data_IF_113001388255
#
_entry.id   IF_113001388255
#
_cell.length_a   1.000
_cell.length_b   1.000
_cell.length_c   1.000
_cell.angle_alpha   90.00
_cell.angle_beta   90.00
_cell.angle_gamma   90.00
#
_symmetry.space_group_name_H-M   'P 1'
#
loop_
_entity.id
_entity.type
_entity.pdbx_description
1 polymer ?
#
# COMPACT_ATOMS: atom_id res chain seq x y z
N UNK A 1 10.60 13.69 -0.93
CA UNK A 1 11.50 13.81 -0.13
C UNK A 1 11.25 14.35 1.60
N UNK A 2 10.32 15.15 1.87
CA UNK A 2 9.90 15.44 3.38
C UNK A 2 9.11 13.91 3.76
N UNK A 3 8.44 13.43 3.01
CA UNK A 3 7.33 12.37 3.32
C UNK A 3 8.08 11.35 3.43
N UNK A 4 9.44 10.69 3.21
CA UNK A 4 10.19 9.99 3.64
C UNK A 4 10.84 9.74 4.93
N UNK A 5 11.13 10.89 5.74
CA UNK A 5 11.81 11.20 6.95
C UNK A 5 10.57 10.42 8.03
N UNK A 6 9.32 10.42 7.70
CA UNK A 6 8.00 10.08 8.53
C UNK A 6 8.00 8.32 8.22
N UNK A 7 8.58 8.38 7.36
CA UNK A 7 8.68 6.59 6.85
C UNK A 7 9.69 5.62 7.40
N UNK A 8 10.79 6.46 7.53
CA UNK A 8 12.51 5.65 7.56
C UNK A 8 13.29 6.42 8.66
N UNK A 9 12.69 7.28 9.23
CA UNK A 9 13.26 8.40 10.01
C UNK A 9 12.23 8.55 11.31
N UNK A 10 12.71 10.37 11.48
CA UNK A 10 12.00 11.19 12.38
C UNK A 10 11.43 12.00 11.40
N UNK A 11 9.97 11.95 11.07
CA UNK A 11 9.36 13.46 10.76
C UNK A 11 9.69 14.94 11.49
N UNK A 12 10.41 14.96 12.75
CA UNK A 12 11.00 16.05 13.51
C UNK A 12 12.29 16.40 12.22
N UNK A 13 13.21 15.32 11.72
CA UNK A 13 14.35 15.96 11.05
C UNK A 13 14.52 16.69 9.83
N UNK A 14 12.68 16.60 8.91
CA UNK A 14 11.97 17.33 8.57
C UNK A 14 11.54 18.79 8.76
N UNK A 15 11.02 19.17 10.11
CA UNK A 15 10.75 19.97 10.50
C UNK A 15 11.82 20.92 10.62
N UNK A 16 12.97 20.19 11.71
CA UNK A 16 14.29 20.92 12.29
C UNK A 16 15.14 21.59 11.17
N UNK A 17 14.84 20.74 9.64
CA UNK A 17 15.12 21.38 7.93
C UNK A 17 14.52 23.03 7.87
N UNK A 18 13.36 22.86 8.75
CA UNK A 18 12.81 24.16 7.82
C UNK A 18 12.73 25.11 8.67
N UNK A 19 12.81 24.68 9.77
CA UNK A 19 12.79 25.70 10.92
C UNK A 19 14.05 26.55 11.50
N UNK A 20 15.51 25.58 10.64
CA UNK A 20 16.66 26.05 11.27
C UNK A 20 17.19 27.33 10.10
N UNK A 21 17.45 28.36 11.08
CA UNK A 21 18.14 29.82 10.90
C UNK A 21 19.67 29.63 10.36
N UNK A 22 20.51 28.42 10.87
CA UNK A 22 21.84 28.09 10.42
C UNK A 22 21.73 27.34 9.09
N UNK A 23 22.48 28.07 8.38
CA UNK A 23 22.59 26.95 6.89
C UNK A 23 23.39 26.25 6.70
N UNK A 24 24.01 25.87 7.37
CA UNK A 24 25.05 24.90 7.32
C UNK A 24 24.17 23.23 8.04
N UNK A 25 23.29 23.28 9.39
CA UNK A 25 22.35 22.70 9.70
C UNK A 25 21.43 22.58 8.89
N UNK A 26 20.86 23.23 8.43
CA UNK A 26 19.50 23.14 7.16
C UNK A 26 20.31 21.64 5.96
N UNK A 27 21.26 22.29 5.46
CA UNK A 27 22.09 21.35 4.40
C UNK A 27 22.27 20.52 4.99
N UNK A 28 22.20 19.39 6.31
CA UNK A 28 22.82 18.20 6.68
C UNK A 28 21.76 18.17 6.94
N UNK A 29 20.16 18.44 7.59
CA UNK A 29 19.30 17.69 7.33
C UNK A 29 18.98 17.41 5.79
N UNK A 30 19.11 18.20 4.91
CA UNK A 30 18.32 18.52 3.67
C UNK A 30 18.80 17.04 2.50
N UNK A 31 20.53 16.94 3.28
CA UNK A 31 21.36 15.56 2.48
C UNK A 31 20.75 14.02 3.19
N UNK A 32 20.18 14.11 4.66
CA UNK A 32 20.08 13.22 5.48
C UNK A 32 18.64 12.87 4.71
N UNK A 33 17.50 13.53 4.39
CA UNK A 33 16.26 13.82 4.00
C UNK A 33 16.46 13.06 2.41
N UNK A 34 17.41 13.48 2.28
CA UNK A 34 17.78 12.33 0.72
C UNK A 34 18.28 11.55 0.45
N UNK A 35 19.33 10.98 1.54
CA UNK A 35 19.47 9.52 1.80
C UNK A 35 18.06 8.71 2.29
N UNK A 36 17.64 9.22 3.40
CA UNK A 36 16.34 8.32 3.51
C UNK A 36 15.02 8.19 2.67
N UNK A 37 15.28 9.21 1.03
CA UNK A 37 14.39 9.21 0.11
C UNK A 37 14.59 7.54 -0.95
N UNK A 38 15.99 8.13 -0.81
CA UNK A 38 17.02 7.03 -1.39
C UNK A 38 16.99 5.24 -0.72
N UNK A 39 16.85 5.25 0.52
CA UNK A 39 16.75 4.19 0.79
C UNK A 39 15.33 3.79 0.85
N UNK A 40 14.14 4.38 1.05
CA UNK A 40 12.68 4.38 0.22
C UNK A 40 12.56 4.21 -0.75
N UNK A 41 13.56 4.45 -1.62
CA UNK A 41 13.32 4.18 -3.19
C UNK A 41 13.60 3.00 -3.22
N UNK A 42 14.54 2.63 -2.97
CA UNK A 42 15.82 1.07 -3.24
C UNK A 42 14.56 -0.22 -2.92
N UNK A 43 13.85 0.29 -1.10
CA UNK A 43 13.24 -0.73 -0.49
C UNK A 43 11.79 -1.11 -1.28
N UNK A 44 11.25 -0.05 -1.55
CA UNK A 44 9.77 0.11 -2.75
C UNK A 44 10.34 -0.50 -4.22
N UNK A 45 11.46 -1.11 -5.03
CA UNK A 45 12.04 -1.37 -5.75
C UNK A 45 12.24 -2.71 -5.54
N UNK A 46 12.74 -3.30 -4.18
CA UNK A 46 13.10 -4.64 -3.85
C UNK A 46 11.68 -5.25 -3.78
N UNK A 47 10.91 -4.32 -3.34
CA UNK A 47 9.40 -5.17 -2.81
C UNK A 47 8.75 -5.12 -4.22
N UNK A 48 8.57 -4.49 -5.21
CA UNK A 48 7.84 -4.72 -6.33
C UNK A 48 8.27 -5.80 -7.18
N UNK A 49 9.98 -5.60 -7.14
CA UNK A 49 10.72 -6.81 -8.15
C UNK A 49 10.27 -8.31 -7.22
N UNK A 50 10.61 -8.31 -6.10
CA UNK A 50 9.64 -9.57 -5.65
C UNK A 50 8.50 -9.77 -5.87
N UNK A 51 7.97 -8.87 -5.71
CA UNK A 51 6.13 -9.38 -6.35
C UNK A 51 5.92 -9.53 -7.70
N UNK A 52 6.74 -8.94 -8.62
CA UNK A 52 7.18 -9.32 -10.07
C UNK A 52 6.98 -10.64 -10.26
N UNK A 53 8.21 -10.95 -9.36
CA UNK A 53 8.47 -12.18 -9.67
C UNK A 53 7.66 -13.35 -9.65
N UNK A 54 6.49 -13.60 -8.10
CA UNK A 54 6.10 -14.43 -7.51
C UNK A 54 4.80 -14.33 -8.88
N UNK A 55 4.45 -13.13 -9.29
CA UNK A 55 3.47 -13.02 -10.00
C UNK A 55 3.71 -13.58 -11.96
N UNK A 56 4.91 -13.84 -12.01
CA UNK A 56 5.33 -14.44 -13.24
C UNK A 56 5.63 -16.15 -13.18
N UNK A 57 5.72 -16.46 -11.27
CA UNK A 57 6.21 -17.68 -11.12
C UNK A 57 4.29 -18.15 -10.96
N UNK A 58 3.74 -17.81 -10.80
CA UNK A 58 1.98 -17.67 -10.54
C UNK A 58 0.97 -16.56 -10.86
N UNK A 59 0.81 -16.92 -12.52
CA UNK A 59 -0.12 -15.87 -12.91
C UNK A 59 -1.37 -15.99 -12.31
N UNK A 60 -1.94 -17.08 -11.27
CA UNK A 60 -3.07 -17.36 -11.11
C UNK A 60 -3.53 -16.47 -10.14
N UNK A 61 -2.47 -15.67 -9.37
CA UNK A 61 -2.74 -14.37 -8.48
C UNK A 61 -3.53 -13.27 -9.37
N UNK A 62 -3.25 -13.08 -10.48
CA UNK A 62 -3.83 -11.88 -11.08
C UNK A 62 -5.25 -11.92 -11.77
N UNK A 63 -5.85 -13.15 -11.79
CA UNK A 63 -7.08 -13.58 -11.50
C UNK A 63 -8.09 -13.81 -10.21
N UNK A 64 -7.39 -13.20 -9.13
CA UNK A 64 -7.71 -13.43 -7.62
C UNK A 64 -8.97 -11.76 -8.20
N UNK A 65 -10.05 -11.59 -7.33
CA UNK A 65 -10.70 -10.23 -7.02
C UNK A 65 -9.97 -9.67 -6.69
N UNK A 66 -9.41 -9.57 -5.44
CA UNK A 66 -8.53 -9.06 -4.70
C UNK A 66 -6.81 -9.80 -4.67
N UNK A 67 -6.02 -8.68 -4.08
CA UNK A 67 -4.75 -9.27 -4.34
C UNK A 67 -4.34 -9.25 -2.99
N UNK A 68 -3.96 -10.62 -2.05
CA UNK A 68 -3.53 -10.38 -0.79
C UNK A 68 -1.83 -10.92 -0.95
N UNK A 69 -1.13 -10.07 -0.34
CA UNK A 69 0.42 -10.30 -0.64
C UNK A 69 1.27 -9.92 0.87
N UNK A 70 1.86 -11.58 0.63
CA UNK A 70 2.55 -11.51 2.38
C UNK A 70 4.09 -11.66 1.97
N UNK A 71 5.08 -10.70 2.78
CA UNK A 71 6.17 -11.00 2.44
C UNK A 71 6.93 -10.63 3.57
N UNK A 72 8.59 -10.98 4.07
CA UNK A 72 8.98 -11.28 5.07
C UNK A 72 10.17 -10.26 5.06
N UNK A 73 10.17 -9.71 6.18
CA UNK A 73 11.52 -8.78 5.73
C UNK A 73 11.27 -7.03 4.88
N UNK A 74 9.47 -7.02 4.73
CA UNK A 74 9.43 -5.89 3.95
C UNK A 74 9.16 -4.62 5.22
N UNK A 75 9.69 -3.76 4.71
CA UNK A 75 9.87 -2.30 5.31
C UNK A 75 8.01 -1.96 5.50
N UNK A 76 7.79 -1.69 6.74
CA UNK A 76 6.30 -1.57 7.14
C UNK A 76 5.85 -0.08 6.48
N UNK A 77 6.99 1.03 6.37
CA UNK A 77 6.26 2.43 6.15
C UNK A 77 6.58 2.70 4.40
N UNK A 78 6.50 1.35 3.93
CA UNK A 78 7.03 1.10 2.51
C UNK A 78 5.85 0.77 1.92
N UNK A 79 5.40 -0.55 2.70
CA UNK A 79 3.92 -1.38 1.85
C UNK A 79 3.16 -0.46 1.53
N UNK A 80 2.61 0.29 2.24
CA UNK A 80 1.29 1.48 1.80
C UNK A 80 1.91 1.78 0.56
N UNK A 81 3.10 2.41 0.42
CA UNK A 81 2.96 3.12 -1.49
C UNK A 81 2.90 1.54 -2.42
N UNK A 82 4.07 0.36 -2.31
CA UNK A 82 3.67 -0.61 -2.79
C UNK A 82 1.93 -0.91 -3.32
N UNK A 83 1.49 -1.19 -2.22
CA UNK A 83 -0.23 -1.43 -2.40
C UNK A 83 -0.69 -0.16 -3.27
N UNK A 84 -0.17 1.59 -3.11
CA UNK A 84 -1.26 2.11 -4.10
C UNK A 84 -1.03 1.91 -5.25
N UNK A 85 0.85 1.14 -5.68
CA UNK A 85 1.35 1.54 -7.42
C UNK A 85 0.26 -0.41 -7.12
N UNK A 86 0.59 -1.06 -7.09
CA UNK A 86 -0.39 -2.14 -6.94
C UNK A 86 -1.38 -2.19 -7.97
N UNK A 87 -2.47 -1.24 -7.01
CA UNK A 87 -3.51 -1.05 -7.52
C UNK A 87 -3.90 0.13 -8.58
N UNK A 88 -2.95 0.80 -9.08
CA UNK A 88 -3.26 1.85 -9.65
C UNK A 88 -2.08 0.92 -11.53
N UNK A 89 -1.43 -0.27 -11.40
CA UNK A 89 -1.19 -1.22 -11.97
C UNK A 89 -2.21 -2.23 -12.27
N UNK A 90 -2.92 -2.80 -11.49
CA UNK A 90 -3.89 -4.26 -11.75
C UNK A 90 -5.22 -3.52 -12.10
N UNK A 91 -5.74 -2.28 -11.60
CA UNK A 91 -6.90 -2.00 -11.14
C UNK A 91 -7.72 -2.95 -9.78
N UNK A 92 -7.35 -3.19 -9.00
CA UNK A 92 -8.37 -4.58 -7.95
C UNK A 92 -7.63 -3.74 -6.61
N UNK A 93 -8.69 -3.93 -5.67
CA UNK A 93 -7.89 -3.87 -4.54
C UNK A 93 -6.66 -4.70 -3.70
N UNK A 94 -6.01 -4.38 -3.33
CA UNK A 94 -4.75 -4.91 -2.74
C UNK A 94 -4.36 -4.86 -1.19
N UNK A 95 -4.63 -5.80 -0.62
CA UNK A 95 -3.71 -6.15 0.82
C UNK A 95 -2.51 -6.78 0.78
N UNK A 96 -1.73 -5.89 1.42
CA UNK A 96 0.22 -5.86 1.05
C UNK A 96 0.26 -6.28 2.90
N UNK A 97 1.09 -6.87 3.13
CA UNK A 97 1.83 -7.44 4.88
C UNK A 97 3.16 -8.13 4.84
N UNK A 98 3.76 -7.22 5.78
CA UNK A 98 5.26 -8.37 6.22
C UNK A 98 5.00 -8.55 7.77
N UNK A 99 5.93 -9.53 7.76
CA UNK A 99 6.40 -9.92 9.99
C UNK A 99 6.44 -8.89 10.93
N UNK A 100 6.08 -8.75 11.80
CA UNK A 100 5.98 -7.81 12.85
C UNK A 100 5.95 -8.93 13.89
N UNK A 101 7.16 -9.16 14.07
CA UNK A 101 7.66 -9.68 15.67
C UNK A 101 6.48 -10.77 15.91
N UNK A 102 6.29 -11.64 14.79
CA UNK A 102 5.49 -12.71 15.02
C UNK A 102 3.84 -12.54 14.71
N UNK A 103 3.36 -11.31 14.20
CA UNK A 103 2.26 -11.10 13.79
C UNK A 103 2.50 -10.73 12.55
N UNK A 104 1.29 -10.65 11.32
CA UNK A 104 1.70 -9.95 10.06
C UNK A 104 1.20 -8.49 10.15
N UNK A 105 1.86 -7.95 9.85
CA UNK A 105 0.99 -6.06 10.02
C UNK A 105 1.23 -5.76 8.22
N UNK A 106 -0.26 -5.44 7.94
CA UNK A 106 -0.45 -4.90 6.73
C UNK A 106 -1.16 -3.77 6.46
N UNK A 107 -0.69 -3.18 4.91
CA UNK A 107 -2.01 -1.93 4.54
C UNK A 107 -2.55 -2.30 3.37
N UNK A 108 -4.29 -1.74 3.41
CA UNK A 108 -4.44 -1.89 1.98
C UNK A 108 -4.31 -0.66 1.25
N UNK A 109 -5.23 -0.86 0.13
CA UNK A 109 -5.57 0.18 -0.96
C UNK A 109 -6.61 -0.34 -1.65
N UNK A 110 -7.23 0.47 -2.25
CA UNK A 110 -8.57 0.14 -3.16
C UNK A 110 -8.63 1.22 -4.51
N UNK A 111 -9.78 0.44 -5.37
CA UNK A 111 -10.34 1.73 -6.44
C UNK A 111 -11.76 1.91 -5.80
N UNK A 112 -12.14 2.65 -6.24
CA UNK A 112 -12.96 3.41 -6.10
C UNK A 112 -14.50 2.20 -6.66
N UNK A 113 -15.33 2.15 -5.53
CA UNK A 113 -16.43 1.18 -5.59
C UNK A 113 -16.13 0.09 -4.46
N UNK A 114 -14.75 -0.45 -3.86
CA UNK A 114 -14.85 -0.99 -3.11
C UNK A 114 -14.16 -0.55 -1.57
N UNK A 115 -14.74 -0.80 -0.49
CA UNK A 115 -14.55 -0.08 0.43
C UNK A 115 -13.70 -1.40 1.43
N UNK A 116 -12.40 -0.74 2.05
CA UNK A 116 -11.36 -1.73 2.25
C UNK A 116 -11.89 -1.68 3.78
N UNK A 117 -12.24 -0.46 4.43
CA UNK A 117 -12.71 -0.44 5.53
C UNK A 117 -14.31 -2.06 6.28
N UNK A 118 -15.29 -1.92 5.16
CA UNK A 118 -15.87 -2.87 5.19
C UNK A 118 -15.53 -4.68 4.91
N UNK A 119 -14.45 -4.54 3.79
CA UNK A 119 -13.51 -5.90 3.85
C UNK A 119 -13.03 -6.19 5.13
N UNK A 120 -12.42 -5.03 5.70
CA UNK A 120 -11.63 -5.63 6.76
C UNK A 120 -12.45 -6.10 8.29
N UNK A 121 -13.64 -5.52 7.88
CA UNK A 121 -14.82 -5.75 9.30
C UNK A 121 -15.38 -6.90 8.67
N UNK A 122 -15.35 -7.41 7.66
CA UNK A 122 -15.82 -9.20 7.27
C UNK A 122 -14.84 -9.70 7.79
N UNK A 123 -14.08 -9.49 8.10
CA UNK A 123 -12.89 -10.46 8.43
C UNK A 123 -12.56 -10.22 9.97
N UNK A 124 -12.65 -9.82 10.40
CA UNK A 124 -12.88 -9.05 11.91
C UNK A 124 -12.39 -10.00 13.27
N UNK A 125 -12.81 -11.37 12.88
CA UNK A 125 -12.39 -12.18 13.83
C UNK A 125 -10.95 -12.92 13.40
N UNK A 126 -10.36 -12.88 11.90
CA UNK A 126 -9.14 -13.06 11.71
C UNK A 126 -8.44 -11.89 12.14
N UNK A 127 -8.45 -10.97 12.59
CA UNK A 127 -7.59 -9.57 12.55
C UNK A 127 -7.48 -9.63 14.07
N UNK A 128 -6.15 -9.46 14.56
CA UNK A 128 -6.10 -8.85 15.85
C UNK A 128 -6.24 -7.13 15.89
N UNK A 129 -5.95 -6.71 14.88
CA UNK A 129 -6.57 -5.00 14.84
C UNK A 129 -6.63 -4.91 13.46
N UNK A 130 -7.50 -4.15 13.33
CA UNK A 130 -7.59 -2.68 11.97
C UNK A 130 -8.50 -1.43 12.54
N UNK A 131 -8.30 -1.04 11.16
CA UNK A 131 -8.75 0.18 11.11
C UNK A 131 -8.45 1.52 9.66
N UNK A 132 -9.06 2.18 9.01
CA UNK A 132 -8.93 2.76 8.35
C UNK A 132 -10.46 3.34 7.45
N UNK A 133 -10.44 3.96 6.25
CA UNK A 133 -11.44 4.28 5.52
C UNK A 133 -11.99 3.46 3.92
N UNK A 134 -12.56 3.74 3.58
CA UNK A 134 -13.18 3.33 2.01
C UNK A 134 -12.11 2.72 1.48
N UNK A 135 -10.91 3.95 0.79
CA UNK A 135 -10.15 4.06 -0.04
C UNK A 135 -8.85 3.17 0.75
N UNK A 136 -8.23 3.59 1.72
CA UNK A 136 -7.16 2.51 2.61
C UNK A 136 -7.46 1.92 4.11
N UNK A 137 -6.55 1.39 4.30
CA UNK A 137 -6.82 0.85 5.87
C UNK A 137 -5.43 0.11 6.54
N UNK A 138 -5.00 -0.07 7.29
CA UNK A 138 -4.53 -1.07 7.83
C UNK A 138 -5.00 -2.02 8.84
N UNK A 139 -4.07 -3.03 9.06
CA UNK A 139 -4.02 -4.56 9.58
C UNK A 139 -3.32 -4.91 10.20
N UNK A 140 -3.41 -6.12 11.56
CA UNK A 140 -2.43 -6.82 11.77
C UNK A 140 -3.48 -8.22 12.16
N UNK A 141 -2.66 -9.25 11.53
CA UNK A 141 -3.37 -10.79 11.96
C UNK A 141 -1.91 -11.87 12.51
N UNK A 142 -2.36 -12.67 13.18
CA UNK A 142 -1.24 -13.87 13.20
C UNK A 142 -0.88 -14.44 11.91
N UNK A 143 0.43 -14.85 11.74
CA UNK A 143 0.95 -15.14 10.45
C UNK A 143 0.64 -16.68 9.85
N UNK A 144 -0.05 -17.26 10.65
CA UNK A 144 -0.64 -18.67 10.11
C UNK A 144 -2.20 -18.60 10.30
N UNK A 145 -2.64 -17.31 10.25
CA UNK A 145 -3.91 -17.07 10.03
C UNK A 145 -3.48 -16.07 8.38
N UNK A 146 -2.93 -16.50 7.84
CA UNK A 146 -3.07 -15.61 6.43
C UNK A 146 -3.75 -16.54 5.30
N UNK A 147 -3.68 -18.06 5.35
CA UNK A 147 -4.47 -17.90 4.50
C UNK A 147 -6.35 -18.05 4.42
N UNK A 148 -6.37 -18.02 5.68
CA UNK A 148 -7.72 -18.11 6.29
C UNK A 148 -8.35 -16.49 5.64
N UNK A 149 -7.16 -15.25 6.18
CA UNK A 149 -7.72 -13.78 5.48
C UNK A 149 -7.62 -13.62 4.05
N UNK A 150 -7.05 -14.25 2.89
CA UNK A 150 -7.20 -14.42 1.99
C UNK A 150 -8.61 -14.94 1.66
N UNK A 151 -8.97 -16.33 1.91
CA UNK A 151 -10.28 -17.01 1.64
C UNK A 151 -11.18 -15.83 2.14
N UNK A 152 -11.36 -15.44 3.41
CA UNK A 152 -12.62 -14.52 3.62
C UNK A 152 -12.32 -13.28 2.89
N UNK A 153 -11.20 -12.46 2.51
CA UNK A 153 -11.30 -11.71 1.33
C UNK A 153 -11.72 -11.36 0.01
N UNK A 154 -11.70 -12.42 -0.49
CA UNK A 154 -12.37 -13.45 -1.86
C UNK A 154 -13.23 -13.96 -1.59
N UNK A 155 -14.29 -14.57 -0.30
CA UNK A 155 -15.45 -14.82 0.00
C UNK A 155 -16.13 -13.44 -0.36
N UNK A 156 -15.61 -12.26 0.42
CA UNK A 156 -16.34 -11.14 0.97
C UNK A 156 -17.15 -10.30 -0.80
N UNK A 157 -15.52 -10.43 -1.53
CA UNK A 157 -15.18 -10.20 -2.52
C UNK A 157 -16.73 -10.73 -3.67
N UNK A 158 -16.42 -11.73 -3.72
CA UNK A 158 -17.61 -12.92 -4.33
C UNK A 158 -19.04 -12.47 -4.02
N UNK A 159 -19.34 -12.26 -2.82
CA UNK A 159 -20.82 -12.21 -2.36
C UNK A 159 -20.96 -10.73 -2.43
N UNK A 160 -20.33 -9.56 -2.49
CA UNK A 160 -20.46 -8.20 -2.20
C UNK A 160 -20.63 -7.75 -3.88
N UNK A 161 -20.21 -8.23 -5.11
CA UNK A 161 -19.57 -7.84 -6.01
C UNK A 161 -20.13 -8.80 -6.98
N UNK A 162 -21.16 -9.12 -7.86
CA UNK A 162 -21.08 -9.83 -8.99
C UNK A 162 -19.86 -9.16 -10.26
N UNK A 163 -19.85 -7.78 -10.53
CA UNK A 163 -18.85 -7.58 -11.22
C UNK A 163 -17.79 -6.74 -10.15
N UNK A 164 -16.34 -7.29 -10.21
CA UNK A 164 -15.91 -6.36 -9.32
C UNK A 164 -16.04 -4.83 -10.00
N UNK A 165 -15.35 -3.93 -8.68
CA UNK A 165 -14.98 -2.17 -9.70
C UNK A 165 -14.08 -2.17 -10.58
N UNK A 166 -14.35 -1.21 -11.48
CA UNK A 166 -12.93 -1.24 -12.08
C UNK A 166 -12.16 0.18 -11.87
N UNK A 167 -10.60 0.05 -12.31
CA UNK A 167 -10.51 1.56 -12.56
C UNK A 167 -11.54 2.48 -13.65
N UNK A 168 -11.90 3.52 -13.11
CA UNK A 168 -12.78 4.73 -14.10
C UNK A 168 -11.21 6.00 -14.40
N UNK A 169 -11.38 6.37 -15.64
CA UNK A 169 -11.19 7.55 -15.76
C UNK A 169 -12.16 8.85 -15.96
N UNK A 170 -12.11 9.80 -15.07
CA UNK A 170 -13.29 10.38 -15.27
C UNK A 170 -12.11 11.73 -16.61
N UNK A 171 -12.98 12.07 -17.14
CA UNK A 171 -12.79 13.37 -18.51
C UNK A 171 -13.52 14.33 -18.34
N UNK A 172 -13.33 15.45 -18.07
CA UNK A 172 -13.62 16.51 -17.61
C UNK A 172 -14.32 17.34 -18.96
N UNK A 173 -13.88 17.08 -20.02
CA UNK A 173 -14.02 17.61 -21.18
C UNK A 173 -13.56 16.61 -22.77
N UNK A 174 -14.68 16.48 -23.55
CA UNK A 174 -14.36 16.14 -24.94
C UNK A 174 -13.80 17.36 -25.30
N UNK A 175 -12.55 17.40 -26.01
CA UNK A 175 -12.35 18.52 -27.19
C UNK A 175 -12.02 17.94 -28.14
N UNK A 176 -12.94 18.64 -29.03
CA UNK A 176 -13.01 18.60 -30.67
C UNK A 176 -11.64 19.04 -30.84
N UNK A 177 -11.00 18.67 -32.40
CA UNK A 177 -9.83 19.25 -33.15
C UNK A 177 -10.23 20.66 -33.53
N UNK A 178 -11.19 21.26 -33.51
CA UNK A 178 -11.17 22.95 -33.81
C UNK A 178 -11.77 23.57 -32.41
N UNK A 179 -11.61 22.70 -31.17
CA UNK A 179 -11.14 23.67 -29.97
C UNK A 179 -10.22 23.70 -29.68
N UNK A 180 -9.13 23.19 -29.97
CA UNK A 180 -7.63 23.44 -29.92
C UNK A 180 -6.82 24.37 -30.80
#
# INVERSE_FOLDING_TARGET
RINASGRFGSASDAVKMLISDDPDTSRQYAQLLDKLNSDRKEAEKEIMDSIEQRITVDPALLYKRVLVIYGEGWHHGVIGIVAARLVERFGKPVFIMSDDGGEARGSARSVEGFSIFEALSSCAEILTKFGGHSGAGGFSLPIERIPDFDDALQNYAAESFENMPVFSIHADKLLMPDEL
#
